data_IF_632874521380
#
_entry.id   IF_632874521380
#
_cell.length_a   1.000
_cell.length_b   1.000
_cell.length_c   1.000
_cell.angle_alpha   90.00
_cell.angle_beta   90.00
_cell.angle_gamma   90.00
#
_symmetry.space_group_name_H-M   'P 1'
#
loop_
_entity.id
_entity.type
_entity.pdbx_description
1 polymer ?
#
# COMPACT_ATOMS: atom_id res chain seq x y z
N UNK A 1 42.75 17.80 -67.37
CA UNK A 1 41.37 18.04 -67.00
C UNK A 1 40.96 16.67 -66.16
N UNK A 2 40.99 16.99 -65.10
CA UNK A 2 40.61 15.60 -63.76
C UNK A 2 39.26 14.97 -64.17
N UNK A 3 39.24 13.63 -63.83
CA UNK A 3 37.68 13.37 -62.94
C UNK A 3 38.35 11.80 -63.06
N UNK A 4 38.04 11.00 -61.65
CA UNK A 4 37.54 10.58 -60.87
C UNK A 4 36.70 9.16 -61.66
N UNK A 5 37.07 7.93 -61.28
CA UNK A 5 36.89 7.62 -59.46
C UNK A 5 37.66 6.18 -59.19
N UNK A 6 37.61 5.82 -58.12
CA UNK A 6 38.20 4.16 -58.08
C UNK A 6 37.02 3.65 -57.56
N UNK A 7 37.30 2.08 -57.96
CA UNK A 7 36.62 1.11 -57.72
C UNK A 7 35.67 1.10 -56.39
N UNK A 8 34.56 0.88 -56.18
CA UNK A 8 33.78 0.80 -54.65
C UNK A 8 34.01 -0.78 -53.96
N UNK A 9 34.90 -0.64 -52.96
CA UNK A 9 35.03 -1.86 -51.94
C UNK A 9 33.94 -1.44 -51.37
N UNK A 10 33.75 -2.80 -51.53
CA UNK A 10 32.26 -2.73 -50.64
C UNK A 10 32.56 -3.35 -48.60
N UNK A 11 32.26 -2.28 -48.10
CA UNK A 11 32.67 -2.89 -46.62
C UNK A 11 31.41 -2.66 -46.17
N UNK A 12 30.96 -4.27 -45.86
CA UNK A 12 29.81 -4.90 -45.21
C UNK A 12 30.08 -4.38 -43.22
N UNK A 13 29.18 -2.90 -43.14
CA UNK A 13 29.01 -2.46 -42.16
C UNK A 13 27.81 -3.61 -41.97
N UNK A 14 28.25 -4.47 -41.41
CA UNK A 14 27.19 -5.26 -39.63
C UNK A 14 26.59 -4.70 -38.81
N UNK A 15 25.31 -4.21 -38.78
CA UNK A 15 24.71 -3.50 -38.36
C UNK A 15 24.10 -4.17 -36.76
N UNK A 16 25.19 -4.66 -35.58
CA UNK A 16 24.69 -4.91 -34.59
C UNK A 16 24.15 -3.88 -34.17
N UNK A 17 22.72 -4.30 -34.65
CA UNK A 17 21.46 -3.72 -33.65
C UNK A 17 21.90 -4.17 -31.94
N UNK A 18 22.20 -3.85 -31.51
CA UNK A 18 21.89 -3.98 -29.89
C UNK A 18 21.19 -3.63 -29.18
N UNK A 19 19.72 -4.53 -29.19
CA UNK A 19 18.18 -4.22 -28.83
C UNK A 19 18.73 -3.94 -27.70
N UNK A 20 19.19 -2.89 -26.90
CA UNK A 20 18.76 -2.29 -25.50
C UNK A 20 17.29 -2.61 -24.67
N UNK A 21 16.49 -3.92 -24.16
CA UNK A 21 15.73 -4.04 -23.64
C UNK A 21 16.21 -3.72 -22.49
N UNK A 22 16.09 -2.15 -22.67
CA UNK A 22 15.16 -1.48 -20.91
C UNK A 22 13.85 -2.22 -20.63
N UNK A 23 14.02 -3.39 -20.23
CA UNK A 23 13.06 -4.30 -19.15
C UNK A 23 12.74 -2.52 -18.39
N UNK A 24 12.09 -2.03 -18.43
CA UNK A 24 11.72 -0.18 -17.41
C UNK A 24 11.24 -1.37 -16.51
N UNK A 25 11.96 -2.03 -15.63
CA UNK A 25 11.84 -2.68 -13.77
C UNK A 25 11.56 -1.24 -13.50
N UNK A 26 9.83 -0.93 -13.72
CA UNK A 26 9.27 -0.06 -12.46
C UNK A 26 9.71 -0.22 -11.40
N UNK A 27 10.39 0.65 -10.66
CA UNK A 27 11.04 0.34 -9.31
C UNK A 27 9.59 0.14 -9.22
N UNK A 28 9.29 -0.64 -7.89
CA UNK A 28 8.09 -0.43 -7.54
C UNK A 28 8.68 0.08 -6.32
N UNK A 29 8.97 1.37 -6.28
CA UNK A 29 10.13 2.48 -5.07
C UNK A 29 8.79 2.78 -4.13
N UNK A 30 8.62 2.27 -3.51
CA UNK A 30 7.96 3.28 -1.94
C UNK A 30 8.72 4.84 -2.00
N UNK A 31 7.48 5.51 -2.79
CA UNK A 31 7.46 7.00 -2.78
C UNK A 31 8.19 7.61 -1.82
N UNK A 32 9.46 8.44 -1.34
CA UNK A 32 9.65 9.20 -0.48
C UNK A 32 10.05 8.46 1.21
N UNK A 33 9.67 6.90 1.09
CA UNK A 33 9.84 6.14 2.33
C UNK A 33 11.63 5.61 2.60
N UNK A 34 11.39 5.31 4.06
CA UNK A 34 12.97 5.00 4.35
C UNK A 34 12.97 3.62 4.63
N UNK A 35 13.96 2.60 4.81
CA UNK A 35 14.13 1.64 5.56
C UNK A 35 13.81 1.46 7.13
N UNK A 36 12.90 1.05 7.49
CA UNK A 36 12.51 1.14 8.90
C UNK A 36 12.90 0.25 10.03
N UNK A 37 13.38 0.06 11.27
CA UNK A 37 13.30 -0.95 11.82
C UNK A 37 12.52 -1.18 13.15
N UNK A 38 11.21 -1.13 12.41
CA UNK A 38 10.00 -0.97 13.47
C UNK A 38 9.36 -2.31 13.15
N UNK A 39 9.60 -2.95 14.29
CA UNK A 39 8.97 -4.72 14.42
C UNK A 39 7.43 -4.78 14.31
N UNK A 40 6.62 -3.64 14.35
CA UNK A 40 5.27 -3.44 14.66
C UNK A 40 4.77 -3.88 13.28
N UNK A 41 4.81 -3.84 12.33
CA UNK A 41 4.54 -3.92 10.84
C UNK A 41 5.00 -5.03 10.29
N UNK A 42 3.61 -5.72 9.27
CA UNK A 42 3.83 -7.25 9.17
C UNK A 42 3.55 -6.81 7.35
N UNK A 43 3.84 -7.83 6.47
CA UNK A 43 3.53 -7.81 5.40
C UNK A 43 2.86 -9.35 5.53
N UNK A 44 1.35 -8.87 4.84
CA UNK A 44 0.60 -10.42 4.66
C UNK A 44 0.14 -10.72 3.52
N UNK A 45 0.52 -11.84 3.16
CA UNK A 45 -0.02 -12.71 1.71
C UNK A 45 -1.50 -13.12 2.09
N UNK A 46 -1.98 -12.85 1.87
CA UNK A 46 -3.70 -13.41 0.95
C UNK A 46 -3.77 -14.08 0.18
N UNK A 47 -4.28 -15.74 0.21
CA UNK A 47 -3.87 -16.35 -0.66
C UNK A 47 -5.93 -16.69 -0.68
N UNK A 48 -6.19 -16.65 -2.01
CA UNK A 48 -7.72 -17.03 -2.22
C UNK A 48 -8.04 -18.38 -2.87
N UNK A 49 -8.99 -19.20 -2.53
CA UNK A 49 -9.39 -20.62 -2.79
C UNK A 49 -9.12 -20.60 -4.64
N UNK A 50 -8.90 -19.65 -6.05
CA UNK A 50 -8.72 -19.93 -6.73
C UNK A 50 -7.29 -19.77 -6.88
N UNK A 51 -6.32 -19.63 -6.17
CA UNK A 51 -5.01 -20.15 -6.00
C UNK A 51 -4.55 -18.52 -6.22
N UNK A 52 -5.16 -17.39 -6.73
CA UNK A 52 -4.60 -16.04 -6.97
C UNK A 52 -4.50 -15.54 -5.27
N UNK A 53 -3.32 -14.30 -5.24
CA UNK A 53 -2.98 -13.65 -4.36
C UNK A 53 -2.95 -12.36 -4.21
N UNK A 54 -3.43 -12.14 -3.06
CA UNK A 54 -3.34 -10.07 -2.78
C UNK A 54 -1.64 -10.34 -1.37
N UNK A 55 -1.52 -9.23 -1.63
CA UNK A 55 -0.80 -8.40 -0.36
C UNK A 55 -1.31 -7.34 0.43
N UNK A 56 -1.57 -7.07 1.89
CA UNK A 56 -1.82 -6.11 2.55
C UNK A 56 -0.65 -5.84 3.72
N UNK A 57 -0.87 -4.63 4.33
CA UNK A 57 -0.20 -4.42 5.92
C UNK A 57 -0.46 -5.05 6.39
N UNK A 58 -0.14 -5.49 7.43
CA UNK A 58 -0.54 -5.88 8.94
C UNK A 58 -0.05 -4.77 10.12
N UNK A 59 -0.27 -4.59 10.92
CA UNK A 59 0.12 -4.33 12.21
C UNK A 59 0.35 -5.18 13.59
N UNK A 60 1.10 -5.01 13.85
CA UNK A 60 1.52 -6.45 15.42
C UNK A 60 0.92 -5.28 16.65
N UNK A 61 0.23 -5.61 17.12
CA UNK A 61 -0.71 -5.39 18.67
C UNK A 61 0.05 -5.76 19.81
N UNK A 62 0.48 -7.08 19.54
CA UNK A 62 1.04 -7.58 20.91
C UNK A 62 1.83 -9.21 19.99
N UNK A 63 2.49 -10.17 20.75
CA UNK A 63 3.57 -11.13 20.32
C UNK A 63 2.28 -11.99 19.27
N UNK A 64 1.44 -12.54 19.38
CA UNK A 64 0.56 -13.28 19.01
C UNK A 64 -0.76 -12.59 17.66
N UNK A 65 -0.87 -11.32 17.92
CA UNK A 65 -1.78 -10.39 17.33
C UNK A 65 -1.47 -9.50 16.69
N UNK A 66 -2.50 -9.84 15.45
CA UNK A 66 -2.44 -8.35 14.22
C UNK A 66 -3.20 -8.20 13.92
N UNK A 67 -3.27 -6.75 13.03
CA UNK A 67 -4.30 -5.72 13.12
C UNK A 67 -4.43 -5.49 11.70
N UNK A 68 -5.06 -5.74 10.59
CA UNK A 68 -5.25 -5.73 9.45
C UNK A 68 -6.31 -4.91 9.09
N UNK A 69 -6.29 -4.38 7.42
CA UNK A 69 -7.28 -3.79 6.99
C UNK A 69 -8.38 -4.94 6.27
N UNK A 70 -9.61 -5.01 6.61
CA UNK A 70 -10.43 -6.01 6.50
C UNK A 70 -10.72 -5.62 4.92
N UNK A 71 -10.56 -5.23 4.07
CA UNK A 71 -11.23 -5.41 2.76
C UNK A 71 -10.37 -6.27 1.63
N UNK A 72 -9.17 -6.59 2.60
CA UNK A 72 -8.71 -7.97 1.48
C UNK A 72 -9.16 -9.42 2.24
N UNK A 73 -10.00 -9.35 3.00
CA UNK A 73 -10.24 -10.72 3.60
C UNK A 73 -11.33 -11.52 3.65
N UNK A 74 -12.46 -10.30 2.73
CA UNK A 74 -14.03 -10.97 2.18
C UNK A 74 -13.74 -10.58 0.64
N UNK A 75 -13.39 -10.96 -0.22
CA UNK A 75 -13.92 -11.35 -1.63
C UNK A 75 -14.91 -11.69 -1.43
N UNK A 76 -16.05 -11.68 -1.86
CA UNK A 76 -17.61 -12.42 -1.87
C UNK A 76 -16.90 -14.07 -2.53
N UNK A 77 -17.10 -15.05 -2.05
CA UNK A 77 -17.36 -15.95 -2.18
C UNK A 77 -15.80 -17.17 -2.24
N UNK A 78 -14.77 -16.57 -1.29
CA UNK A 78 -13.75 -17.68 -1.68
C UNK A 78 -13.20 -17.88 -0.27
N UNK A 79 -12.68 -18.58 0.58
CA UNK A 79 -11.99 -19.07 1.83
C UNK A 79 -10.53 -18.17 0.98
N UNK A 80 -10.05 -17.59 2.29
CA UNK A 80 -8.80 -16.96 1.94
C UNK A 80 -7.91 -17.25 3.46
N UNK A 81 -6.55 -17.50 2.96
CA UNK A 81 -5.52 -17.64 3.97
C UNK A 81 -5.32 -16.42 4.34
N UNK A 82 -4.46 -16.15 5.42
CA UNK A 82 -3.62 -15.12 5.81
C UNK A 82 -2.40 -15.69 6.07
N UNK A 83 -1.02 -15.25 4.89
CA UNK A 83 -0.10 -16.00 5.46
C UNK A 83 1.08 -15.20 5.70
N UNK A 84 1.82 -14.89 7.29
CA UNK A 84 3.17 -13.94 7.07
C UNK A 84 4.02 -13.70 5.85
N UNK A 85 4.46 -13.12 5.23
CA UNK A 85 5.07 -12.75 4.00
C UNK A 85 6.35 -12.81 4.41
N UNK A 86 7.41 -13.11 4.12
CA UNK A 86 8.77 -13.15 3.84
C UNK A 86 9.10 -11.93 2.93
N UNK A 87 9.21 -10.42 3.85
CA UNK A 87 9.69 -9.14 2.98
C UNK A 87 11.05 -8.60 3.51
N UNK A 88 12.25 -8.81 2.35
CA UNK A 88 13.50 -8.59 2.47
C UNK A 88 13.84 -6.89 3.43
N UNK A 89 12.54 -6.25 3.58
CA UNK A 89 12.86 -5.17 4.17
C UNK A 89 11.69 -4.01 4.09
N UNK A 90 11.44 -4.03 5.47
CA UNK A 90 10.16 -2.76 5.67
C UNK A 90 10.44 -1.79 5.91
N UNK A 91 9.36 -1.22 4.65
CA UNK A 91 9.49 0.45 4.61
C UNK A 91 8.50 1.13 5.66
N UNK A 92 8.99 2.69 5.92
CA UNK A 92 7.85 3.17 6.37
C UNK A 92 8.35 4.98 5.65
N UNK A 93 7.29 5.20 5.69
CA UNK A 93 6.96 6.79 5.48
C UNK A 93 6.33 7.47 5.94
N UNK A 94 6.30 9.25 6.45
CA UNK A 94 5.95 10.11 7.32
C UNK A 94 4.70 10.58 6.62
N UNK A 95 3.60 10.78 6.99
CA UNK A 95 2.47 11.27 6.78
C UNK A 95 2.28 12.62 7.82
N UNK A 96 1.21 13.34 7.48
CA UNK A 96 0.91 14.87 7.58
C UNK A 96 -0.88 14.43 8.27
N UNK A 97 -0.92 14.85 9.60
CA UNK A 97 -2.29 14.23 9.74
C UNK A 97 -3.12 15.53 9.17
N UNK A 98 -4.33 15.38 8.85
CA UNK A 98 -5.02 16.66 7.91
C UNK A 98 -6.85 16.35 8.42
N UNK A 99 -7.73 17.83 8.11
CA UNK A 99 -9.53 17.80 8.48
C UNK A 99 -9.70 16.60 7.39
N UNK A 100 -10.58 15.70 7.77
CA UNK A 100 -11.42 15.15 6.89
C UNK A 100 -12.37 15.58 5.73
N UNK A 101 -12.60 16.80 5.88
CA UNK A 101 -13.95 17.57 4.92
C UNK A 101 -13.00 17.19 3.62
N UNK A 102 -12.43 17.24 3.23
CA UNK A 102 -12.00 17.09 1.40
C UNK A 102 -12.16 15.43 1.53
N UNK A 103 -11.80 14.35 2.34
CA UNK A 103 -11.82 13.15 2.13
C UNK A 103 -13.35 12.30 2.01
N UNK A 104 -14.03 13.08 3.44
CA UNK A 104 -15.62 13.05 3.48
C UNK A 104 -16.28 13.37 2.03
N UNK A 105 -15.86 14.38 1.41
CA UNK A 105 -16.85 14.85 0.53
C UNK A 105 -16.55 14.57 -1.02
N UNK A 106 -15.05 13.65 -1.37
CA UNK A 106 -15.04 12.64 -2.11
C UNK A 106 -15.56 11.47 -1.92
N UNK A 107 -16.00 10.74 -0.44
CA UNK A 107 -16.42 9.65 -0.16
C UNK A 107 -18.28 9.58 -0.44
N UNK A 108 -18.65 10.80 -0.12
CA UNK A 108 -20.04 11.11 -0.62
C UNK A 108 -20.34 11.42 -2.21
N UNK A 109 -19.53 12.04 -3.09
CA UNK A 109 -19.59 12.29 -4.01
C UNK A 109 -19.63 10.86 -4.96
N UNK A 110 -18.50 10.37 -4.70
CA UNK A 110 -18.05 8.86 -5.50
C UNK A 110 -18.55 7.63 -5.36
N UNK A 111 -19.20 7.68 -4.02
CA UNK A 111 -19.19 6.43 -3.41
C UNK A 111 -19.74 6.56 -2.11
N UNK A 112 -21.17 7.23 -2.10
CA UNK A 112 -22.02 7.18 -1.00
C UNK A 112 -22.60 5.75 -0.16
N UNK A 113 -22.72 5.01 -0.59
CA UNK A 113 -22.92 3.44 0.35
C UNK A 113 -21.65 3.26 0.62
N UNK A 114 -20.19 3.61 0.56
CA UNK A 114 -19.08 3.73 1.37
C UNK A 114 -19.20 4.62 2.36
N UNK A 115 -19.21 5.75 2.03
CA UNK A 115 -19.37 6.52 3.24
C UNK A 115 -20.47 5.87 4.31
N UNK A 116 -21.53 5.92 3.97
CA UNK A 116 -22.37 5.51 4.72
C UNK A 116 -22.10 4.30 5.94
N UNK A 117 -21.70 2.97 5.23
CA UNK A 117 -20.59 2.16 6.50
C UNK A 117 -19.73 2.48 7.07
N UNK A 118 -19.54 3.75 6.81
CA UNK A 118 -18.24 4.34 7.48
C UNK A 118 -18.35 5.50 8.47
N UNK A 119 -19.61 5.92 8.20
CA UNK A 119 -20.23 7.35 9.11
C UNK A 119 -20.11 6.98 10.42
N UNK A 120 -20.31 5.42 10.64
CA UNK A 120 -20.49 5.08 11.72
C UNK A 120 -19.40 4.67 12.68
N UNK A 121 -18.14 4.59 11.86
CA UNK A 121 -16.70 4.07 12.45
C UNK A 121 -15.81 5.32 12.59
N UNK A 122 -15.02 4.95 13.70
CA UNK A 122 -13.82 5.94 14.09
C UNK A 122 -12.72 6.24 13.42
N UNK A 123 -12.37 6.99 12.76
CA UNK A 123 -11.39 7.34 12.41
C UNK A 123 -10.94 8.65 12.03
N UNK A 124 -9.27 8.91 11.95
CA UNK A 124 -8.73 10.12 11.49
C UNK A 124 -8.36 10.00 10.21
N UNK A 125 -7.97 11.19 9.63
CA UNK A 125 -7.26 11.59 8.35
C UNK A 125 -5.86 11.95 7.68
N UNK A 126 -5.23 11.79 7.45
CA UNK A 126 -3.56 11.64 6.82
C UNK A 126 -3.70 11.95 5.43
N UNK A 127 -2.45 12.68 5.01
CA UNK A 127 -2.31 12.88 3.77
C UNK A 127 -0.85 12.13 3.84
N UNK A 128 -1.08 11.04 2.79
CA UNK A 128 0.47 10.04 2.75
C UNK A 128 0.62 10.05 0.65
N UNK A 129 2.13 9.72 0.67
CA UNK A 129 1.97 9.69 -0.81
C UNK A 129 2.23 7.79 -0.61
N UNK A 130 1.88 7.14 -0.20
CA UNK A 130 1.91 5.73 0.50
C UNK A 130 0.24 4.89 0.18
N UNK A 131 0.57 3.69 -0.32
CA UNK A 131 -0.26 2.84 -0.39
C UNK A 131 -0.16 1.80 0.79
N UNK A 132 -0.69 1.61 2.02
CA UNK A 132 -0.33 0.79 3.25
C UNK A 132 -1.04 0.60 4.15
N UNK A 133 -2.21 0.11 3.38
CA UNK A 133 -3.90 -0.61 4.49
C UNK A 133 -3.24 -1.93 4.75
N UNK A 134 -3.51 -1.96 6.05
CA UNK A 134 -3.26 -2.60 6.81
C UNK A 134 -2.24 -2.10 7.92
N UNK A 135 -1.11 -1.10 7.57
CA UNK A 135 0.09 -0.79 8.00
C UNK A 135 -0.57 0.11 9.02
N UNK A 136 0.30 0.51 9.94
CA UNK A 136 0.32 1.15 11.67
C UNK A 136 0.42 2.59 11.45
N UNK A 137 -0.40 3.55 12.25
CA UNK A 137 -0.05 4.69 12.26
C UNK A 137 0.92 5.03 13.82
N UNK A 138 1.82 4.95 13.65
CA UNK A 138 2.91 5.26 14.94
C UNK A 138 3.33 6.07 15.33
N UNK A 139 3.34 6.79 16.61
CA UNK A 139 4.36 7.96 17.02
C UNK A 139 4.93 7.51 18.54
N UNK A 140 5.62 7.76 18.64
CA UNK A 140 6.22 7.93 19.88
C UNK A 140 6.26 6.09 20.31
N UNK A 141 6.86 4.84 19.24
CA UNK A 141 6.73 4.06 19.62
C UNK A 141 5.02 3.30 19.73
N UNK A 142 4.37 3.70 19.84
CA UNK A 142 2.86 3.49 19.84
C UNK A 142 2.30 3.60 18.44
N UNK A 143 1.19 2.76 18.58
CA UNK A 143 -0.17 2.64 17.57
C UNK A 143 -1.03 3.19 17.74
N UNK A 144 -1.63 4.23 16.78
CA UNK A 144 -2.70 5.31 16.99
C UNK A 144 -3.72 4.34 16.47
N UNK A 145 -3.35 4.16 14.91
CA UNK A 145 -4.29 3.86 13.77
C UNK A 145 -3.85 2.91 13.41
N UNK A 146 -4.82 1.99 12.09
CA UNK A 146 -4.51 1.14 10.91
C UNK A 146 -4.99 1.97 9.73
N UNK A 147 -4.24 2.07 8.83
CA UNK A 147 -4.87 2.77 7.32
C UNK A 147 -5.56 1.71 7.02
N UNK A 148 -6.43 1.84 6.69
CA UNK A 148 -7.71 1.55 5.91
C UNK A 148 -8.01 1.78 4.56
N UNK A 149 -8.31 3.09 4.15
CA UNK A 149 -8.74 3.31 3.01
C UNK A 149 -8.72 4.78 2.69
N UNK A 150 -8.67 4.85 1.04
CA UNK A 150 -8.51 6.49 0.49
C UNK A 150 -9.61 6.50 -0.06
N UNK A 151 -9.66 8.30 -0.33
CA UNK A 151 -10.78 8.85 -1.12
C UNK A 151 -10.56 7.99 -2.67
N UNK A 152 -9.76 8.13 -3.41
CA UNK A 152 -9.61 7.38 -4.77
C UNK A 152 -9.02 5.96 -4.71
N UNK A 153 -9.90 4.85 -4.97
CA UNK A 153 -10.20 3.83 -5.30
C UNK A 153 -9.48 3.56 -6.55
N UNK A 154 -8.32 3.72 -6.76
CA UNK A 154 -7.92 3.82 -8.29
C UNK A 154 -6.55 3.91 -8.13
N UNK A 155 -6.14 5.26 -7.80
CA UNK A 155 -5.25 6.36 -8.05
C UNK A 155 -4.64 6.32 -6.56
N UNK A 156 -3.50 5.97 -6.14
CA UNK A 156 -2.40 5.80 -4.54
C UNK A 156 -2.02 7.77 -4.73
N UNK A 157 -1.89 8.42 -3.67
CA UNK A 157 -1.32 9.67 -3.22
C UNK A 157 -2.03 10.65 -3.55
N UNK A 158 -3.65 10.31 -4.29
CA UNK A 158 -4.45 11.32 -4.77
C UNK A 158 -5.60 12.38 -3.96
N UNK A 159 -5.76 11.36 -2.91
CA UNK A 159 -6.37 11.99 -2.13
C UNK A 159 -6.29 11.31 -0.81
N UNK A 160 -6.91 12.08 0.50
CA UNK A 160 -6.40 11.71 1.57
C UNK A 160 -6.56 10.29 2.26
N UNK A 161 -6.43 9.81 2.98
CA UNK A 161 -6.58 8.59 3.53
C UNK A 161 -7.66 8.49 5.25
N UNK A 162 -7.76 7.06 5.21
CA UNK A 162 -8.87 7.21 6.55
C UNK A 162 -8.01 6.28 7.37
N UNK A 163 -7.64 6.28 8.22
CA UNK A 163 -7.00 5.51 9.60
C UNK A 163 -7.87 5.08 10.58
N UNK A 164 -8.08 3.99 10.93
CA UNK A 164 -9.04 3.54 11.76
C UNK A 164 -8.41 4.09 13.12
N UNK A 165 -8.62 4.88 14.08
CA UNK A 165 -8.65 5.40 15.21
C UNK A 165 -8.70 4.34 16.50
N UNK A 166 -7.25 3.42 16.71
CA UNK A 166 -7.33 2.36 17.83
C UNK A 166 -7.56 3.33 19.22
N UNK A 167 -7.40 4.11 19.20
CA UNK A 167 -7.45 4.75 20.57
C UNK A 167 -8.91 5.02 20.77
N UNK A 168 -9.75 5.20 19.64
CA UNK A 168 -11.39 5.99 20.12
C UNK A 168 -11.56 4.06 21.35
N UNK A 169 -12.24 4.67 22.33
CA UNK A 169 -12.84 3.68 23.41
C UNK A 169 -13.43 2.02 22.93
N UNK A 170 -14.34 2.12 21.91
CA UNK A 170 -15.03 1.32 21.33
C UNK A 170 -13.66 0.36 21.09
N UNK A 171 -12.92 0.47 20.38
CA UNK A 171 -11.71 -0.25 19.90
C UNK A 171 -11.17 -0.77 20.75
N UNK A 172 -10.55 0.69 21.87
CA UNK A 172 -9.40 0.08 22.28
C UNK A 172 -9.71 -1.36 23.77
N UNK A 173 -11.45 -1.16 23.83
CA UNK A 173 -12.19 -2.01 24.56
C UNK A 173 -12.22 -3.31 24.57
N UNK A 174 -12.80 -3.52 22.96
CA UNK A 174 -12.18 -4.58 22.09
C UNK A 174 -11.21 -5.52 21.55
N UNK A 175 -9.59 -3.99 21.03
CA UNK A 175 -8.37 -4.91 21.50
C UNK A 175 -8.32 -5.63 22.80
N UNK A 176 -8.50 -4.98 24.23
CA UNK A 176 -8.12 -5.15 25.36
C UNK A 176 -8.96 -6.72 25.57
N UNK A 177 -10.32 -6.98 25.27
CA UNK A 177 -10.82 -7.88 25.45
C UNK A 177 -10.65 -9.31 24.61
N UNK A 178 -9.84 -8.84 23.53
CA UNK A 178 -9.49 -10.25 22.57
C UNK A 178 -7.96 -10.14 22.80
N UNK A 179 -7.23 -9.45 23.37
CA UNK A 179 -6.06 -9.92 23.60
C UNK A 179 -5.84 -10.90 24.48
N UNK A 180 -7.05 -10.73 25.82
CA UNK A 180 -6.68 -11.11 27.19
C UNK A 180 -5.29 -11.50 27.46
N UNK A 181 -4.62 -9.81 28.25
CA UNK A 181 -3.16 -10.74 28.81
C UNK A 181 -3.33 -11.21 29.85
#
# INVERSE_FOLDING_TARGET
SAAMTRLRLLLVSAWLSVTVSTGMDVQKRIVGGNECERHYHVHLRIVFADGTSSFCGGTLISDQWIVTAAHYLFPSSSSSSLEPALTPKLHCADFKLVDCKSLIQRLKADIPERYSRRSHQHWFCAKTDLGDSGGGAVFEDKIYGVVSFTGDPKYVCREDIGIMDLCNQDYRKWIDDTIKT
#
